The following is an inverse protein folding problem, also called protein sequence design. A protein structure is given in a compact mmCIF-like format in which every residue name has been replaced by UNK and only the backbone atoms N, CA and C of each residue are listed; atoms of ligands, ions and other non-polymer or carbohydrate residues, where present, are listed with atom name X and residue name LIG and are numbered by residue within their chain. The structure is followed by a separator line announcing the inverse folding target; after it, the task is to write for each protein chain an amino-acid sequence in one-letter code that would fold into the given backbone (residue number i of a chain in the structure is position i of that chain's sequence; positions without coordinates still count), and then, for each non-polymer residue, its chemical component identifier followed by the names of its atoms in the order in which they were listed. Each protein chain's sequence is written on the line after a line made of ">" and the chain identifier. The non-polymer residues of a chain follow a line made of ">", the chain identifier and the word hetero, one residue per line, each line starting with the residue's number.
data_IF_224606950231
#
_entry.id   IF_224606950231
#
_cell.length_a   1.000
_cell.length_b   1.000
_cell.length_c   1.000
_cell.angle_alpha   90.00
_cell.angle_beta   90.00
_cell.angle_gamma   90.00
#
_symmetry.space_group_name_H-M   'P 1'
#
loop_
_entity.id
_entity.type
_entity.pdbx_description
1 polymer ?
#
# COMPACT_ATOMS: atom_id res chain seq x y z
N UNK A 1 -6.63 -19.24 4.65
CA UNK A 1 -6.67 -18.31 4.17
C UNK A 1 -6.07 -16.73 4.16
N UNK A 2 -5.60 -16.01 3.06
CA UNK A 2 -4.33 -15.21 2.90
C UNK A 2 -3.49 -15.50 1.84
N UNK A 3 -3.85 -16.27 0.45
CA UNK A 3 -2.96 -16.57 -0.25
C UNK A 3 -3.28 -16.04 -1.94
N UNK A 4 -4.14 -14.58 -1.35
CA UNK A 4 -4.89 -13.85 -2.89
C UNK A 4 -3.98 -13.59 -3.65
N UNK A 5 -2.79 -12.96 -3.07
CA UNK A 5 -1.58 -12.47 -4.15
C UNK A 5 -0.55 -13.19 -4.28
N UNK A 6 -0.54 -14.40 -4.03
CA UNK A 6 0.35 -15.86 -4.25
C UNK A 6 0.85 -15.64 -5.43
N UNK A 7 2.34 -15.57 -5.83
CA UNK A 7 3.23 -15.49 -6.99
C UNK A 7 3.06 -14.05 -7.59
N UNK A 8 2.15 -13.11 -6.85
CA UNK A 8 2.58 -11.72 -7.67
C UNK A 8 3.46 -11.18 -6.81
N UNK A 9 3.90 -10.15 -7.66
CA UNK A 9 5.15 -9.73 -7.51
C UNK A 9 4.59 -7.57 -7.32
N UNK A 10 4.89 -6.96 -6.34
CA UNK A 10 4.38 -5.99 -6.39
C UNK A 10 5.52 -4.62 -6.16
N UNK A 11 5.40 -3.53 -6.25
CA UNK A 11 6.81 -2.17 -5.96
C UNK A 11 5.69 -1.57 -5.06
N UNK A 12 5.73 -1.07 -3.99
CA UNK A 12 5.10 -0.25 -3.19
C UNK A 12 6.44 0.90 -2.84
N UNK A 13 6.25 2.05 -3.89
CA UNK A 13 7.31 3.09 -3.98
C UNK A 13 6.57 4.33 -2.61
N UNK A 14 7.21 4.34 -1.61
CA UNK A 14 7.05 4.78 -0.32
C UNK A 14 7.14 3.47 0.98
N UNK A 15 7.77 3.63 1.87
CA UNK A 15 8.32 3.58 2.90
C UNK A 15 7.21 3.92 4.65
N UNK A 16 6.98 5.12 4.38
CA UNK A 16 6.49 5.40 5.31
C UNK A 16 5.88 4.58 6.25
N UNK A 17 5.39 5.24 7.55
CA UNK A 17 4.77 4.69 8.89
C UNK A 17 3.43 4.02 8.59
N UNK A 18 2.95 5.28 8.16
CA UNK A 18 0.97 5.45 8.04
C UNK A 18 0.92 4.46 6.59
N UNK A 19 1.70 4.44 5.74
CA UNK A 19 0.87 3.83 4.76
C UNK A 19 2.03 2.82 3.91
N UNK A 20 2.90 3.06 3.44
CA UNK A 20 3.62 2.60 2.65
C UNK A 20 4.50 1.17 3.25
N UNK A 21 5.32 1.06 4.50
CA UNK A 21 4.96 -0.05 5.53
C UNK A 21 3.89 -1.26 5.89
N UNK A 22 2.40 -0.58 6.37
CA UNK A 22 1.97 -1.36 6.65
C UNK A 22 0.96 -2.02 5.55
N UNK A 23 1.27 -1.28 4.58
CA UNK A 23 0.66 -1.57 2.96
C UNK A 23 1.59 -2.62 2.38
N UNK A 24 2.69 -2.82 2.67
CA UNK A 24 3.73 -3.84 1.94
C UNK A 24 3.87 -5.02 2.76
N UNK A 25 3.56 -4.70 4.45
CA UNK A 25 3.43 -5.85 5.07
C UNK A 25 2.00 -6.53 5.05
N UNK A 26 0.98 -6.18 4.55
CA UNK A 26 0.00 -6.29 4.08
C UNK A 26 -0.43 -7.50 3.40
N UNK A 27 0.05 -6.67 2.16
CA UNK A 27 0.28 -7.58 0.86
C UNK A 27 1.30 -8.62 1.26
N UNK A 28 2.45 -8.78 1.46
CA UNK A 28 3.45 -10.15 1.86
C UNK A 28 2.69 -11.13 2.39
N UNK A 29 1.58 -10.67 3.29
CA UNK A 29 1.10 -11.69 4.53
C UNK A 29 0.28 -12.27 3.60
N UNK A 30 -0.44 -11.44 2.62
CA UNK A 30 -1.48 -12.12 1.37
C UNK A 30 -0.85 -12.80 -0.04
N UNK A 31 0.43 -13.14 0.33
CA UNK A 31 1.44 -14.28 0.06
C UNK A 31 2.08 -13.41 -1.54
N UNK A 32 2.14 -12.38 -1.85
CA UNK A 32 2.83 -11.38 -2.58
C UNK A 32 4.38 -11.71 -2.48
N UNK A 33 4.99 -11.21 -3.24
CA UNK A 33 6.69 -10.52 -2.91
C UNK A 33 6.29 -9.09 -3.18
N UNK A 34 7.17 -8.14 -2.53
CA UNK A 34 6.43 -7.10 -2.23
C UNK A 34 7.88 -6.16 -1.95
N UNK A 35 8.47 -5.36 -3.32
CA UNK A 35 9.24 -4.17 -2.90
C UNK A 35 9.08 -3.17 -2.35
N UNK A 36 9.25 -2.81 -1.32
CA UNK A 36 9.14 -1.63 -0.41
C UNK A 36 10.50 -0.46 -0.56
N UNK A 37 10.25 0.44 -1.57
CA UNK A 37 11.15 1.45 -1.94
C UNK A 37 11.27 2.60 -1.03
N UNK A 38 12.44 3.01 -0.69
CA UNK A 38 12.54 4.50 0.16
C UNK A 38 13.42 5.16 -0.74
N UNK A 39 13.71 6.01 -0.25
CA UNK A 39 14.52 6.93 -0.96
C UNK A 39 15.98 6.62 -0.95
N UNK A 40 16.39 5.82 -0.18
CA UNK A 40 17.89 5.51 0.72
C UNK A 40 17.99 4.15 0.42
N UNK A 41 16.96 3.33 0.00
CA UNK A 41 17.17 1.73 0.16
C UNK A 41 15.88 1.27 -0.11
N UNK A 42 15.85 -0.09 -0.62
CA UNK A 42 14.95 -0.71 -1.16
C UNK A 42 14.76 -2.39 -0.27
N UNK A 43 13.71 -2.69 0.18
CA UNK A 43 13.61 -4.20 1.31
C UNK A 43 12.57 -4.72 0.48
N UNK A 44 12.79 -6.21 0.50
CA UNK A 44 11.55 -7.16 -0.10
C UNK A 44 10.97 -7.29 0.90
N UNK A 45 9.70 -7.67 1.19
CA UNK A 45 8.90 -8.29 2.04
C UNK A 45 8.08 -9.12 1.63
N UNK A 46 8.26 -10.78 2.09
CA UNK A 46 8.05 -11.84 2.02
C UNK A 46 6.57 -12.54 3.16
N UNK A 47 5.93 -13.25 3.15
CA UNK A 47 5.21 -13.69 4.76
C UNK A 47 6.26 -13.96 5.86
N UNK A 48 6.06 -12.82 6.93
CA UNK A 48 7.02 -13.31 8.13
C UNK A 48 8.22 -12.94 7.74
N UNK A 49 8.68 -12.35 6.48
CA UNK A 49 10.32 -12.12 6.39
C UNK A 49 10.28 -10.39 5.52
N UNK A 50 11.57 -10.06 5.82
CA UNK A 50 12.02 -8.71 5.71
C UNK A 50 12.87 -8.55 5.04
N UNK A 51 13.83 -8.70 4.18
CA UNK A 51 15.16 -8.29 3.62
C UNK A 51 15.45 -7.50 2.99
N UNK A 52 16.62 -6.81 3.08
CA UNK A 52 17.26 -5.85 1.97
C UNK A 52 17.68 -6.03 0.83
N UNK A 53 17.32 -5.51 -0.03
CA UNK A 53 17.87 -5.78 -1.62
C UNK A 53 19.28 -5.57 -1.85
N UNK A 54 20.19 -6.08 -2.51
CA UNK A 54 21.40 -5.63 -2.77
C UNK A 54 21.48 -4.00 -3.42
N UNK A 55 22.48 -3.55 -2.91
CA UNK A 55 22.30 -1.66 -3.20
C UNK A 55 22.23 -1.39 -4.99
N UNK A 56 22.70 -2.38 -5.92
CA UNK A 56 22.35 -2.26 -7.18
C UNK A 56 21.37 -2.83 -8.00
N UNK A 57 20.00 -2.91 -7.06
CA UNK A 57 18.93 -2.79 -7.58
C UNK A 57 17.88 -1.48 -6.87
N UNK A 58 17.88 -1.40 -8.61
CA UNK A 58 17.09 0.34 -8.79
C UNK A 58 15.68 -0.09 -8.63
N UNK A 59 14.99 1.48 -8.24
CA UNK A 59 13.54 1.52 -8.12
C UNK A 59 12.89 0.94 -9.75
N UNK A 60 13.82 1.29 -10.98
CA UNK A 60 13.01 0.83 -12.23
C UNK A 60 12.92 -0.83 -12.23
N UNK A 61 14.16 -1.57 -11.78
CA UNK A 61 14.76 -2.91 -11.90
C UNK A 61 13.34 -3.55 -11.26
N UNK A 62 12.58 -2.93 -10.02
CA UNK A 62 11.79 -3.54 -9.12
C UNK A 62 10.57 -3.31 -9.86
N UNK A 63 10.28 -1.91 -10.28
CA UNK A 63 9.11 -1.82 -11.04
C UNK A 63 8.81 -2.96 -12.64
N UNK A 64 9.97 -2.69 -13.09
CA UNK A 64 9.70 -3.97 -14.69
C UNK A 64 9.34 -5.54 -14.15
N UNK A 65 9.60 -5.94 -13.28
CA UNK A 65 9.40 -7.13 -12.37
C UNK A 65 8.13 -7.43 -11.60
N UNK A 66 7.25 -6.16 -11.23
CA UNK A 66 6.05 -6.14 -11.09
C UNK A 66 4.70 -6.07 -11.58
N UNK A 67 3.74 -7.26 -10.99
CA UNK A 67 2.28 -7.05 -11.34
C UNK A 67 1.67 -5.89 -11.33
N UNK A 68 1.83 -5.53 -10.12
CA UNK A 68 1.51 -4.61 -9.22
C UNK A 68 2.03 -2.97 -8.96
N UNK A 69 2.15 -1.75 -9.41
CA UNK A 69 2.49 -0.75 -8.54
C UNK A 69 1.83 0.49 -8.03
N UNK A 70 2.59 0.07 -6.88
CA UNK A 70 1.70 1.16 -6.19
C UNK A 70 2.86 2.76 -5.91
N UNK A 71 2.05 3.79 -5.89
CA UNK A 71 2.79 5.00 -5.70
C UNK A 71 2.11 5.49 -4.64
N UNK A 72 2.68 6.42 -3.78
CA UNK A 72 2.58 6.78 -2.91
C UNK A 72 3.30 8.08 -2.18
N UNK A 73 4.11 8.70 -2.97
CA UNK A 73 4.70 9.73 -2.58
C UNK A 73 3.92 11.14 -2.57
N UNK A 74 4.05 11.87 -1.24
CA UNK A 74 3.56 12.89 -1.00
C UNK A 74 4.49 13.95 -1.86
N UNK A 75 4.49 13.95 -2.91
CA UNK A 75 5.47 15.64 -3.60
C UNK A 75 4.93 14.87 -4.99
N UNK A 76 5.18 16.30 -5.42
CA UNK A 76 4.36 16.92 -6.59
C UNK A 76 5.76 16.70 -7.41
N UNK A 77 6.84 17.01 -6.95
CA UNK A 77 7.97 16.80 -7.67
C UNK A 77 8.58 14.93 -8.56
N UNK A 78 8.06 14.51 -8.02
CA UNK A 78 7.80 13.16 -7.96
C UNK A 78 7.29 12.74 -8.97
N UNK A 79 8.14 12.00 -10.14
CA UNK A 79 7.41 11.25 -11.49
C UNK A 79 8.29 9.96 -11.92
N UNK A 80 7.65 9.13 -12.20
CA UNK A 80 7.94 7.91 -12.32
C UNK A 80 7.49 7.88 -14.15
N UNK A 81 8.98 7.16 -14.76
CA UNK A 81 8.95 6.65 -15.52
C UNK A 81 7.67 6.27 -16.31
N UNK A 82 6.83 5.98 -17.26
CA UNK A 82 5.47 5.02 -17.56
C UNK A 82 6.20 3.71 -18.12
N UNK A 83 7.78 4.20 -18.62
CA UNK A 83 8.75 2.93 -19.62
C UNK A 83 8.57 1.98 -18.59
N UNK A 84 8.79 2.46 -16.78
CA UNK A 84 9.31 0.80 -16.30
C UNK A 84 8.26 0.25 -15.99
N UNK A 85 6.92 0.49 -16.40
CA UNK A 85 5.83 -0.45 -15.63
C UNK A 85 5.20 -1.36 -17.09
N UNK A 86 5.51 -2.48 -16.39
CA UNK A 86 5.25 -4.01 -17.65
C UNK A 86 3.73 -3.88 -18.07
N UNK A 87 3.38 -4.45 -19.36
CA UNK A 87 2.42 -4.17 -19.87
C UNK A 87 1.29 -5.44 -19.34
N UNK A 88 0.33 -4.57 -19.36
CA UNK A 88 -0.88 -5.57 -18.51
C UNK A 88 -0.75 -5.30 -17.02
N UNK A 89 0.10 -4.50 -16.31
CA UNK A 89 0.50 -4.37 -15.24
C UNK A 89 -1.34 -3.40 -14.63
N UNK A 90 -1.01 -3.48 -13.50
CA UNK A 90 -1.93 -2.38 -12.46
C UNK A 90 -0.91 -1.43 -11.85
N UNK A 91 -1.54 -0.14 -12.02
CA UNK A 91 -0.47 0.87 -11.53
C UNK A 91 -1.92 1.28 -10.17
N UNK A 92 -1.50 1.62 -9.07
CA UNK A 92 -2.53 2.82 -8.15
C UNK A 92 -1.58 3.90 -7.66
N UNK A 93 -2.59 4.61 -7.61
CA UNK A 93 -1.57 6.02 -7.24
C UNK A 93 -2.72 6.20 -5.78
N UNK A 94 -2.26 6.03 -4.77
CA UNK A 94 -2.56 5.97 -3.45
C UNK A 94 -2.09 8.25 -3.53
N UNK A 95 -0.72 8.58 -3.55
CA UNK A 95 -0.68 9.82 -3.49
C UNK A 95 -1.41 11.46 -3.77
N UNK A 96 -1.72 12.20 -3.08
CA UNK A 96 -2.23 13.61 -3.52
C UNK A 96 -1.91 13.75 -4.65
N UNK A 97 -0.65 13.76 -4.88
CA UNK A 97 -0.20 14.36 -6.20
C UNK A 97 -0.37 13.37 -6.96
N UNK A 98 -0.32 13.24 -8.76
CA UNK A 98 0.01 12.61 -9.92
C UNK A 98 1.51 12.01 -9.89
N UNK A 99 1.97 10.82 -9.27
CA UNK A 99 3.13 10.10 -9.64
C UNK A 99 3.37 10.10 -10.32
N UNK A 100 2.85 9.82 -11.58
CA UNK A 100 2.73 9.12 -12.72
C UNK A 100 1.96 9.87 -14.11
N UNK A 101 2.62 10.12 -15.40
CA UNK A 101 1.39 10.53 -16.36
C UNK A 101 0.70 9.58 -16.55
N UNK A 102 -0.59 9.21 -16.57
CA UNK A 102 -1.58 8.28 -16.92
C UNK A 102 -1.94 8.85 -18.19
N UNK A 103 -1.63 9.81 -19.21
CA UNK A 103 -1.70 9.40 -20.49
C UNK A 103 -0.49 8.64 -21.31
N UNK A 104 0.44 9.05 -20.60
CA UNK A 104 1.48 8.56 -21.73
C UNK A 104 1.48 7.17 -20.88
N UNK A 105 1.28 6.89 -19.70
CA UNK A 105 0.82 5.47 -19.69
C UNK A 105 -0.11 4.61 -20.00
N UNK A 106 -1.19 5.14 -20.25
CA UNK A 106 -2.32 4.36 -20.99
C UNK A 106 -1.73 4.10 -22.54
N UNK A 107 -0.94 4.99 -22.88
CA UNK A 107 -0.68 5.18 -24.30
C UNK A 107 0.46 4.08 -24.61
N UNK A 108 1.42 4.44 -24.09
CA UNK A 108 2.90 3.63 -24.05
C UNK A 108 2.56 2.20 -23.60
N UNK A 109 1.50 1.64 -23.00
CA UNK A 109 1.90 -0.04 -22.45
C UNK A 109 0.58 0.07 -22.61
N UNK A 110 0.35 -0.86 -23.37
CA UNK A 110 -1.13 -1.88 -23.62
C UNK A 110 -1.46 -2.29 -22.35
N UNK A 111 -2.85 -2.92 -22.05
CA UNK A 111 -3.80 -3.72 -21.39
C UNK A 111 -2.85 -3.26 -19.32
N UNK A 112 -2.62 -1.92 -19.37
CA UNK A 112 -2.23 -1.24 -18.11
C UNK A 112 -3.44 -0.69 -17.89
N UNK A 113 -3.55 -1.10 -16.42
CA UNK A 113 -4.86 -0.94 -15.43
C UNK A 113 -4.41 0.62 -14.48
N UNK A 114 -4.52 1.61 -14.74
CA UNK A 114 -4.64 2.61 -13.94
C UNK A 114 -5.65 3.03 -12.98
N UNK A 115 -5.60 2.92 -11.69
CA UNK A 115 -6.47 3.24 -10.32
C UNK A 115 -6.38 4.45 -9.76
N UNK A 116 -6.88 5.84 -10.04
CA UNK A 116 -6.52 7.20 -9.71
C UNK A 116 -6.70 7.17 -8.30
N UNK A 117 -6.25 8.28 -7.78
CA UNK A 117 -6.52 8.64 -6.26
C UNK A 117 -7.63 8.15 -5.36
N UNK A 118 -7.13 7.22 -4.89
CA UNK A 118 -7.67 6.21 -3.84
C UNK A 118 -8.29 7.11 -2.89
N UNK A 119 -8.23 8.97 -2.30
CA UNK A 119 -9.01 9.29 -1.56
C UNK A 119 -10.14 9.22 -1.37
N UNK A 120 -10.96 8.55 -2.00
CA UNK A 120 -12.62 8.62 -1.93
C UNK A 120 -12.72 6.90 -1.49
N UNK A 121 -11.93 5.92 -1.20
CA UNK A 121 -11.94 5.13 -0.88
C UNK A 121 -11.59 4.83 0.40
N UNK A 122 -10.61 5.77 0.75
CA UNK A 122 -9.82 5.88 1.86
C UNK A 122 -10.91 6.25 3.05
N UNK A 123 -12.11 7.12 2.22
CA UNK A 123 -13.17 7.98 2.94
C UNK A 123 -14.34 6.87 3.70
N UNK A 124 -14.66 5.83 2.16
CA UNK A 124 -15.40 5.19 2.22
C UNK A 124 -15.03 3.61 3.50
N UNK A 125 -13.91 3.82 3.96
CA UNK A 125 -12.83 2.57 4.25
C UNK A 125 -13.24 3.29 5.92
N UNK A 126 -12.69 4.17 5.87
CA UNK A 126 -12.86 5.16 7.48
C UNK A 126 -14.55 4.95 8.46
N UNK A 127 -15.63 5.53 7.18
CA UNK A 127 -16.73 5.28 7.66
C UNK A 127 -17.04 3.47 7.55
N UNK A 128 -16.59 2.66 7.21
CA UNK A 128 -16.60 1.27 7.29
C UNK A 128 -16.45 0.83 8.72
N UNK A 129 -14.94 1.43 8.90
CA UNK A 129 -14.29 0.99 10.25
C UNK A 129 -15.28 1.67 10.92
N UNK A 130 -16.01 2.76 10.98
CA UNK A 130 -16.76 3.16 12.24
C UNK A 130 -17.54 2.59 12.58
N UNK A 131 -18.67 1.85 11.37
CA UNK A 131 -19.62 0.75 11.45
C UNK A 131 -19.18 -0.09 12.22
N UNK A 132 -18.08 -0.69 11.73
CA UNK A 132 -17.57 -1.49 12.27
C UNK A 132 -17.13 -1.60 13.93
N UNK A 133 -16.65 -0.55 14.19
CA UNK A 133 -16.59 -0.51 15.57
C UNK A 133 -17.55 -0.34 16.62
N UNK A 134 -18.38 0.24 16.05
CA UNK A 134 -19.87 0.28 16.60
C UNK A 134 -20.58 -1.03 16.84
N UNK A 135 -20.46 -1.55 15.63
CA UNK A 135 -21.12 -3.60 15.77
C UNK A 135 -20.79 -3.70 16.81
N UNK A 136 -18.72 -3.86 17.01
CA UNK A 136 -18.20 -4.72 17.63
C UNK A 136 -18.50 -4.69 19.08
N UNK A 137 -18.72 -3.33 19.45
CA UNK A 137 -18.67 -3.00 20.51
C UNK A 137 -19.99 -2.53 21.04
N UNK A 138 -20.97 -3.11 20.24
CA UNK A 138 -22.56 -2.93 20.21
C UNK A 138 -23.03 -4.02 22.12
N UNK A 139 -23.42 -3.01 22.91
CA UNK A 139 -23.53 -4.03 23.85
C UNK A 139 -22.37 -3.98 25.18
N UNK A 140 -21.27 -3.47 24.85
CA UNK A 140 -20.24 -3.22 25.54
C UNK A 140 -20.43 -1.41 26.32
N UNK A 141 -20.46 -1.55 27.91
CA UNK A 141 -20.40 -0.30 28.42
C UNK A 141 -20.15 0.83 28.11
N UNK A 142 -19.74 1.48 28.71
CA UNK A 142 -19.05 2.97 28.35
C UNK A 142 -17.57 2.69 27.59
N UNK A 143 -17.69 3.02 26.75
CA UNK A 143 -16.23 2.77 25.95
C UNK A 143 -15.25 4.04 26.13
N UNK A 144 -14.05 3.63 26.37
CA UNK A 144 -13.21 4.57 26.87
C UNK A 144 -11.81 4.12 26.31
N UNK A 145 -11.00 5.30 25.97
CA UNK A 145 -9.49 5.38 25.35
C UNK A 145 -8.65 4.70 26.18
N UNK A 146 -8.46 3.85 25.87
CA UNK A 146 -6.99 3.29 26.80
C UNK A 146 -5.49 3.08 26.10
N UNK A 147 -4.84 4.03 26.91
CA UNK A 147 -3.58 4.74 26.66
C UNK A 147 -2.58 3.40 26.82
N UNK A 148 -3.09 2.71 27.94
CA UNK A 148 -2.03 1.16 27.97
C UNK A 148 -2.05 0.54 26.79
N UNK A 149 -3.15 0.26 25.53
CA UNK A 149 -3.05 -0.62 24.80
C UNK A 149 -3.22 0.02 23.41
N UNK A 150 -3.29 1.25 23.74
CA UNK A 150 -3.54 2.20 22.55
C UNK A 150 -4.93 2.19 21.78
N UNK A 151 -6.02 1.97 22.06
CA UNK A 151 -7.10 1.55 21.21
C UNK A 151 -8.43 1.15 22.53
N UNK A 152 -9.33 1.45 21.94
CA UNK A 152 -10.78 1.95 22.10
C UNK A 152 -11.66 0.34 23.24
N UNK A 153 -11.43 -0.13 24.78
CA UNK A 153 -11.84 -0.55 25.27
C UNK A 153 -13.16 -0.68 26.06
N UNK A 154 -13.71 -1.17 26.49
CA UNK A 154 -14.69 -1.35 27.40
C UNK A 154 -14.51 -0.62 28.81
N UNK A 155 -15.29 0.32 29.41
CA UNK A 155 -14.93 1.10 30.56
C UNK A 155 -14.43 -0.16 31.55
N UNK A 156 -13.09 -0.30 32.53
CA UNK A 156 -13.23 -1.37 33.78
C UNK A 156 -14.42 -1.06 34.95
N UNK A 157 -15.09 -1.84 35.13
CA UNK A 157 -16.23 -2.14 36.09
C UNK A 157 -15.28 -1.57 37.43
N UNK A 158 -16.04 -0.31 37.86
CA UNK A 158 -16.34 0.23 38.70
C UNK A 158 -16.83 -0.79 40.03
#
# INVERSE_FOLDING_TARGET
>A
MGDRMSGKVVTVVNRSEVVGRPLAAMLANDGATVYSVDIDSTYVFRRGKVEPVPAEATTESCVRQSDVVVLAVPSDKYKMDPSWVKEGAIVVNVASHKNIDENALLSTRPGVRYVPAVGKITIAMLERNLIRLQQNFKGSGRLVWDSSIGCVAPAPDH
#
